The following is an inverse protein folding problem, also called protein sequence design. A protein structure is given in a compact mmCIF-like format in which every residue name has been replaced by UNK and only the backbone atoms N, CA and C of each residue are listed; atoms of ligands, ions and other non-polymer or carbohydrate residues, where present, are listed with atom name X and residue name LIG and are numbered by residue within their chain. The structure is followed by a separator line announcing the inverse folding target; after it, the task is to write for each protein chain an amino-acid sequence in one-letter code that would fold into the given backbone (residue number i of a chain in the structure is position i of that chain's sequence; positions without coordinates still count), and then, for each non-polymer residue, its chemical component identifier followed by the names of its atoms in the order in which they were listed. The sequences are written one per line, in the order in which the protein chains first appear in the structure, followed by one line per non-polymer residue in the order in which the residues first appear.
data_IF_974148094100
#
_entry.id   IF_974148094100
#
_cell.length_a   1.000
_cell.length_b   1.000
_cell.length_c   1.000
_cell.angle_alpha   90.00
_cell.angle_beta   90.00
_cell.angle_gamma   90.00
#
_symmetry.space_group_name_H-M   'P 1'
#
loop_
_entity.id
_entity.type
_entity.pdbx_description
1 polymer ?
#
# COMPACT_ATOMS: atom_id res chain seq x y z
N UNK A 1 47.30 -12.94 46.04
CA UNK A 1 45.86 -13.42 46.01
C UNK A 1 45.29 -12.12 44.86
N UNK A 2 45.54 -13.06 43.73
CA UNK A 2 44.99 -11.88 42.91
C UNK A 2 43.45 -12.69 41.96
N UNK A 3 42.28 -11.91 42.57
CA UNK A 3 41.24 -11.88 42.23
C UNK A 3 40.39 -11.09 41.05
N UNK A 4 40.61 -12.17 39.73
CA UNK A 4 39.71 -12.07 38.68
C UNK A 4 38.43 -11.86 38.76
N UNK A 5 37.88 -10.54 38.30
CA UNK A 5 36.45 -10.28 38.47
C UNK A 5 36.11 -10.15 36.84
N UNK A 6 35.26 -11.90 36.40
CA UNK A 6 34.85 -12.38 35.16
C UNK A 6 33.49 -11.12 35.03
N UNK A 7 33.32 -10.30 34.09
CA UNK A 7 32.39 -9.56 34.06
C UNK A 7 31.77 -9.97 32.41
N UNK A 8 30.34 -10.59 33.10
CA UNK A 8 29.18 -11.69 32.18
C UNK A 8 28.80 -9.96 31.46
N UNK A 9 29.14 -10.27 30.09
CA UNK A 9 28.55 -9.44 29.28
C UNK A 9 26.81 -9.92 28.80
N UNK A 10 26.09 -9.65 29.41
CA UNK A 10 24.73 -10.24 28.64
C UNK A 10 24.32 -9.28 27.27
N UNK A 11 24.42 -10.09 26.32
CA UNK A 11 23.96 -9.76 24.94
C UNK A 11 22.65 -9.87 24.96
N UNK A 12 21.48 -8.65 24.87
CA UNK A 12 20.17 -8.81 24.68
C UNK A 12 20.12 -8.45 23.50
N UNK A 13 20.17 -9.56 23.13
CA UNK A 13 19.26 -9.96 21.76
C UNK A 13 17.43 -9.90 21.39
N UNK A 14 17.41 -8.41 20.77
CA UNK A 14 15.83 -7.37 20.84
C UNK A 14 15.68 -8.54 19.35
N UNK A 15 14.33 -9.17 20.16
CA UNK A 15 13.47 -10.07 19.06
C UNK A 15 13.29 -8.75 18.06
N UNK A 16 12.82 -8.82 16.62
CA UNK A 16 12.61 -8.21 15.80
C UNK A 16 10.75 -8.21 16.15
N UNK A 17 10.53 -6.69 16.32
CA UNK A 17 9.06 -6.61 16.33
C UNK A 17 8.42 -7.15 15.03
N UNK A 18 7.30 -8.10 15.30
CA UNK A 18 6.35 -8.41 14.16
C UNK A 18 5.52 -7.09 13.12
N UNK A 19 6.17 -6.93 11.86
CA UNK A 19 5.92 -6.23 11.13
C UNK A 19 4.07 -6.40 11.12
N UNK A 20 3.42 -5.11 10.89
CA UNK A 20 1.82 -4.89 10.82
C UNK A 20 1.92 -3.93 9.53
N UNK A 21 0.69 -4.00 8.73
CA UNK A 21 0.47 -3.18 7.64
C UNK A 21 0.26 -1.70 8.79
N UNK A 22 0.35 -0.59 7.89
CA UNK A 22 0.42 0.57 8.59
C UNK A 22 -0.83 1.02 8.80
N UNK A 23 -1.49 1.57 9.68
CA UNK A 23 -2.93 2.32 9.63
C UNK A 23 -3.21 3.18 9.27
N UNK A 24 -1.77 4.47 9.16
CA UNK A 24 -1.82 5.43 8.70
C UNK A 24 -0.67 5.54 7.33
N UNK A 25 -0.60 6.09 6.20
CA UNK A 25 0.57 5.99 4.96
C UNK A 25 0.62 6.79 4.16
N UNK A 26 1.37 7.31 3.48
CA UNK A 26 1.56 7.90 2.07
C UNK A 26 1.46 7.26 0.79
N UNK A 27 1.26 7.87 0.13
CA UNK A 27 1.44 7.93 -1.41
C UNK A 27 2.21 8.45 -1.54
N UNK A 28 3.51 7.85 -2.30
CA UNK A 28 4.24 8.71 -2.97
C UNK A 28 4.20 8.38 -4.95
N UNK A 29 3.38 9.36 -5.69
CA UNK A 29 3.19 9.02 -7.11
C UNK A 29 4.07 8.64 -7.40
N UNK A 30 3.81 7.69 -8.45
CA UNK A 30 4.81 6.71 -9.58
C UNK A 30 6.03 5.71 -8.18
N UNK A 31 5.95 6.15 -7.35
CA UNK A 31 7.33 5.55 -6.40
C UNK A 31 7.13 4.64 -5.23
N UNK A 32 6.23 5.01 -4.22
CA UNK A 32 5.26 3.57 -3.17
C UNK A 32 4.08 4.33 -2.67
N UNK A 33 3.39 3.35 -2.61
CA UNK A 33 2.35 2.83 -1.44
C UNK A 33 2.49 2.62 -0.02
N UNK A 34 2.20 2.89 1.11
CA UNK A 34 2.74 2.81 2.25
C UNK A 34 3.81 1.95 2.67
N UNK A 35 5.06 2.61 2.12
CA UNK A 35 6.07 1.97 1.67
C UNK A 35 6.91 0.95 0.74
N UNK A 36 5.50 0.30 0.41
CA UNK A 36 5.95 -0.85 -0.49
C UNK A 36 6.26 -0.09 -2.22
N UNK A 37 6.74 -0.73 -2.95
CA UNK A 37 7.69 -0.66 -4.19
C UNK A 37 6.81 -1.40 -5.14
N UNK A 38 6.56 -1.15 -6.66
CA UNK A 38 6.30 -2.06 -7.47
C UNK A 38 8.00 -3.09 -7.82
N UNK A 39 7.94 -4.34 -8.02
CA UNK A 39 9.23 -5.44 -8.26
C UNK A 39 9.69 -5.78 -7.02
N UNK A 40 9.21 -5.14 -5.72
CA UNK A 40 9.52 -5.42 -4.37
C UNK A 40 9.13 -7.13 -4.66
N UNK A 41 10.23 -8.07 -3.74
CA UNK A 41 9.44 -9.76 -3.43
C UNK A 41 8.39 -10.41 -2.60
N UNK A 42 7.63 -10.56 -2.52
CA UNK A 42 6.91 -11.67 -1.48
C UNK A 42 7.62 -11.33 -0.26
N UNK A 43 8.78 -11.68 -0.07
CA UNK A 43 9.55 -11.87 1.35
C UNK A 43 9.64 -10.55 2.16
N UNK A 44 10.31 -9.40 0.66
CA UNK A 44 10.21 -7.71 1.25
C UNK A 44 9.24 -7.23 1.85
N UNK A 45 7.21 -7.73 0.97
CA UNK A 45 6.52 -7.53 1.43
C UNK A 45 5.85 -7.84 2.73
N UNK A 46 6.24 -9.28 3.43
CA UNK A 46 6.33 -9.74 4.24
C UNK A 46 6.88 -8.86 5.72
N UNK A 47 8.30 -9.12 5.38
CA UNK A 47 9.02 -8.27 6.12
C UNK A 47 8.63 -6.33 6.40
N UNK A 48 7.86 -6.01 5.45
CA UNK A 48 7.04 -4.39 5.76
C UNK A 48 5.72 -4.94 6.55
N UNK A 49 5.12 -5.55 5.81
CA UNK A 49 3.70 -5.73 6.48
C UNK A 49 3.02 -6.91 7.49
N UNK A 50 4.34 -7.79 7.61
CA UNK A 50 3.93 -8.96 8.46
C UNK A 50 2.99 -10.03 7.56
N UNK A 51 3.45 -11.05 8.31
CA UNK A 51 2.96 -12.64 8.10
C UNK A 51 1.71 -12.93 7.84
N UNK A 52 0.60 -11.42 8.36
CA UNK A 52 -0.65 -11.95 8.49
C UNK A 52 -1.40 -11.76 7.29
N UNK A 53 -1.86 -11.95 6.56
CA UNK A 53 -2.63 -11.72 5.14
C UNK A 53 -3.53 -12.91 4.68
N UNK A 54 -4.51 -12.67 3.94
CA UNK A 54 -5.65 -13.49 3.38
C UNK A 54 -5.25 -13.14 2.24
N UNK A 55 -5.88 -14.62 1.09
CA UNK A 55 -4.99 -15.09 0.04
C UNK A 55 -6.41 -14.60 -1.19
N UNK A 56 -6.51 -13.90 -1.92
CA UNK A 56 -7.83 -13.98 -2.70
C UNK A 56 -7.82 -15.57 -3.59
N UNK A 57 -8.93 -15.95 -3.25
CA UNK A 57 -9.20 -17.27 -3.86
C UNK A 57 -9.93 -17.16 -5.27
N UNK A 58 -9.34 -17.70 -6.31
CA UNK A 58 -9.98 -17.09 -7.59
C UNK A 58 -9.48 -15.64 -8.13
N UNK A 59 -8.86 -15.08 -7.64
CA UNK A 59 -8.58 -14.10 -8.66
C UNK A 59 -7.39 -14.41 -9.82
N UNK A 60 -7.75 -13.41 -10.90
CA UNK A 60 -6.40 -13.70 -11.84
C UNK A 60 -5.20 -13.46 -10.99
N UNK A 61 -5.19 -12.96 -10.57
CA UNK A 61 -3.21 -12.62 -9.93
C UNK A 61 -3.14 -12.95 -8.79
N UNK A 62 -1.76 -13.53 -7.87
CA UNK A 62 -1.61 -13.64 -6.60
C UNK A 62 -1.71 -12.37 -5.68
N UNK A 63 -3.30 -12.43 -5.07
CA UNK A 63 -3.59 -10.83 -4.37
C UNK A 63 -3.54 -11.50 -3.01
N UNK A 64 -2.58 -10.84 -2.22
CA UNK A 64 -2.80 -10.98 -1.02
C UNK A 64 -3.52 -9.15 0.11
N UNK A 65 -4.18 -9.39 0.89
CA UNK A 65 -5.15 -8.14 1.20
C UNK A 65 -4.71 -8.66 3.17
N UNK A 66 -4.00 -7.59 3.62
CA UNK A 66 -3.44 -7.20 4.86
C UNK A 66 -4.50 -6.13 5.42
N UNK A 67 -5.35 -6.81 5.92
CA UNK A 67 -5.90 -5.67 6.80
C UNK A 67 -5.53 -5.59 8.40
N UNK A 68 -6.43 -4.01 9.15
CA UNK A 68 -5.59 -3.60 10.18
C UNK A 68 -6.22 -4.83 11.13
N UNK A 69 -7.68 -5.27 11.28
CA UNK A 69 -8.01 -6.33 11.97
C UNK A 69 -8.56 -7.52 11.75
N UNK A 70 -8.34 -9.13 12.02
CA UNK A 70 -9.20 -9.49 11.39
C UNK A 70 -11.21 -9.44 11.52
N UNK A 71 -11.50 -9.90 10.26
CA UNK A 71 -12.77 -9.06 9.95
C UNK A 71 -13.00 -7.63 9.67
N UNK A 72 -11.97 -6.90 9.49
CA UNK A 72 -12.39 -5.15 9.18
C UNK A 72 -11.76 -5.44 7.60
N UNK A 73 -12.37 -4.41 6.49
CA UNK A 73 -11.83 -4.38 5.14
C UNK A 73 -11.22 -3.24 4.87
N UNK A 74 -10.67 -2.66 5.79
CA UNK A 74 -9.62 -1.74 5.43
C UNK A 74 -8.49 -2.09 5.83
N UNK A 75 -7.52 -1.79 4.71
CA UNK A 75 -5.41 -2.07 4.47
C UNK A 75 -5.28 -1.89 3.13
N UNK A 76 -4.43 -2.47 2.85
CA UNK A 76 -3.55 -3.09 1.77
C UNK A 76 -3.84 -4.42 1.11
N UNK A 77 -4.17 -3.59 -0.31
CA UNK A 77 -4.38 -4.94 -0.69
C UNK A 77 -2.66 -4.89 -2.20
N UNK A 78 -2.25 -6.18 -1.86
CA UNK A 78 -1.18 -6.19 -3.14
C UNK A 78 -0.78 -7.99 -3.82
N UNK A 79 -0.67 -7.36 -5.11
CA UNK A 79 -1.06 -8.04 -6.06
C UNK A 79 0.36 -8.63 -6.35
N UNK A 80 0.96 -10.19 -6.49
CA UNK A 80 1.98 -10.23 -6.91
C UNK A 80 1.91 -10.83 -8.40
N UNK A 81 3.26 -10.90 -9.33
CA UNK A 81 3.33 -11.38 -10.52
C UNK A 81 4.22 -12.22 -10.66
N UNK A 82 4.62 -13.75 -10.56
CA UNK A 82 6.04 -14.03 -10.71
C UNK A 82 6.99 -13.66 -9.75
N UNK A 83 6.38 -13.43 -8.32
CA UNK A 83 6.76 -13.70 -6.93
C UNK A 83 7.12 -11.85 -6.71
N UNK A 84 6.62 -11.05 -7.52
CA UNK A 84 6.77 -9.54 -7.19
C UNK A 84 6.21 -8.63 -7.43
N UNK A 85 6.18 -7.94 -6.68
CA UNK A 85 4.61 -6.29 -6.59
C UNK A 85 4.70 -6.12 -7.92
N UNK A 86 3.41 -6.52 -8.39
CA UNK A 86 2.50 -5.61 -9.51
C UNK A 86 1.95 -4.86 -9.65
N UNK A 87 1.35 -4.49 -8.25
CA UNK A 87 0.14 -3.62 -7.73
C UNK A 87 0.20 -3.71 -6.54
N UNK A 88 -0.09 -2.31 -5.46
CA UNK A 88 -0.18 -2.34 -4.33
C UNK A 88 -1.87 -0.83 -4.36
N UNK A 89 -2.56 -1.17 -3.08
CA UNK A 89 -3.19 -0.20 -3.82
C UNK A 89 -3.80 -0.09 -1.53
N UNK A 90 -4.75 0.45 -1.35
CA UNK A 90 -5.60 0.92 -0.21
C UNK A 90 -6.92 0.27 -0.31
N UNK A 91 -7.25 -0.61 0.27
CA UNK A 91 -8.64 -1.19 0.73
C UNK A 91 -9.70 -0.74 1.58
N UNK A 92 -10.56 -0.59 1.13
CA UNK A 92 -11.89 0.57 0.67
C UNK A 92 -11.28 2.15 1.36
N UNK A 93 -11.82 2.61 2.20
CA UNK A 93 -11.51 4.14 2.96
C UNK A 93 -11.13 3.78 3.67
N UNK A 94 -9.62 3.54 4.10
CA UNK A 94 -8.75 3.81 5.04
C UNK A 94 -8.53 5.48 5.71
N UNK A 95 -9.13 5.12 6.71
CA UNK A 95 -8.43 7.04 7.36
C UNK A 95 -6.70 7.21 7.21
N UNK A 96 -6.65 8.34 7.94
CA UNK A 96 -5.01 8.32 8.01
C UNK A 96 -3.94 8.49 6.64
N UNK A 97 -5.00 7.89 5.36
CA UNK A 97 -3.54 7.69 4.37
C UNK A 97 -3.76 8.95 3.58
N UNK A 98 -2.89 9.65 3.23
CA UNK A 98 -2.65 10.90 2.19
C UNK A 98 -1.28 10.79 1.14
N UNK A 99 -1.46 11.99 0.67
CA UNK A 99 -0.50 11.98 -0.76
C UNK A 99 -0.01 13.49 -0.63
N UNK A 100 1.11 13.96 -1.53
CA UNK A 100 1.62 15.16 -1.42
C UNK A 100 0.53 16.68 -1.62
N UNK A 101 1.50 17.30 -1.20
CA UNK A 101 0.41 18.39 -1.17
C UNK A 101 -0.82 18.52 -0.35
N UNK A 102 -0.72 17.39 0.76
CA UNK A 102 -2.08 17.78 1.62
C UNK A 102 -3.80 17.00 0.86
N UNK A 103 -3.52 15.92 0.13
CA UNK A 103 -4.17 15.13 -0.54
C UNK A 103 -4.70 13.89 0.21
N UNK A 104 -5.96 13.69 1.04
CA UNK A 104 -6.03 12.47 2.15
C UNK A 104 -7.48 12.23 1.46
N UNK A 105 -6.94 10.96 1.88
CA UNK A 105 -8.44 10.16 1.98
C UNK A 105 -9.81 10.72 2.37
N UNK A 106 -11.05 11.29 1.83
CA UNK A 106 -12.17 12.17 2.02
C UNK A 106 -12.21 12.87 1.24
N UNK A 107 -11.14 13.60 0.74
CA UNK A 107 -10.76 14.78 -0.30
C UNK A 107 -11.84 14.92 -1.03
N UNK A 108 -12.85 15.90 -1.97
CA UNK A 108 -13.44 15.90 -2.54
C UNK A 108 -12.73 16.17 -4.31
N UNK A 109 -13.33 15.28 -5.40
CA UNK A 109 -12.47 14.91 -6.61
C UNK A 109 -11.84 16.41 -7.10
N UNK A 110 -12.61 17.52 -7.12
CA UNK A 110 -11.95 18.80 -7.55
C UNK A 110 -10.39 19.26 -6.69
N UNK A 111 -10.63 18.62 -5.66
CA UNK A 111 -9.33 18.77 -4.59
C UNK A 111 -8.23 17.78 -6.08
N UNK A 112 -8.46 16.97 -5.62
CA UNK A 112 -7.80 15.74 -6.57
C UNK A 112 -6.85 16.13 -7.65
N UNK A 113 -8.19 16.73 -8.90
CA UNK A 113 -7.44 16.84 -9.47
C UNK A 113 -6.79 18.26 -9.52
N UNK A 114 -7.21 18.87 -9.01
CA UNK A 114 -6.45 20.68 -8.73
C UNK A 114 -5.04 19.64 -8.53
N UNK A 115 -4.49 18.64 -7.40
CA UNK A 115 -3.44 18.85 -6.59
C UNK A 115 -2.89 17.92 -7.12
N UNK A 116 -3.48 17.19 -7.59
CA UNK A 116 -2.51 15.51 -8.43
C UNK A 116 -2.20 16.20 -9.62
N UNK A 117 -2.84 16.71 -11.01
CA UNK A 117 -2.32 17.99 -11.89
C UNK A 117 -3.08 16.61 -13.18
N UNK A 118 -2.68 16.98 -13.98
CA UNK A 118 -3.65 16.02 -15.06
C UNK A 118 -3.99 14.95 -14.87
N UNK A 119 -5.17 14.30 -15.06
CA UNK A 119 -5.49 13.05 -14.99
C UNK A 119 -6.33 12.26 -15.83
N UNK A 120 -6.28 10.92 -16.33
CA UNK A 120 -7.16 9.96 -17.09
C UNK A 120 -7.88 9.37 -16.60
N UNK A 121 -9.43 9.88 -16.41
CA UNK A 121 -10.16 9.09 -15.81
C UNK A 121 -11.28 7.84 -16.41
N UNK A 122 -11.17 6.68 -15.47
CA UNK A 122 -11.83 5.25 -15.99
C UNK A 122 -13.14 5.06 -15.40
N UNK A 123 -13.95 4.90 -15.84
CA UNK A 123 -15.64 3.92 -14.98
C UNK A 123 -15.09 2.49 -14.84
N UNK A 124 -15.01 2.27 -13.82
CA UNK A 124 -14.88 0.89 -13.41
C UNK A 124 -15.86 0.77 -12.74
N UNK A 125 -16.61 -0.42 -12.03
CA UNK A 125 -17.84 -0.88 -11.46
C UNK A 125 -18.15 -0.35 -9.94
N UNK A 126 -18.93 0.91 -9.82
CA UNK A 126 -19.44 1.68 -8.87
C UNK A 126 -18.28 2.65 -8.56
N UNK A 127 -16.92 2.80 -9.05
CA UNK A 127 -16.30 3.94 -8.76
C UNK A 127 -15.85 4.27 -9.92
N UNK A 128 -14.99 5.89 -9.76
CA UNK A 128 -14.11 5.96 -10.84
C UNK A 128 -12.60 5.60 -10.37
N UNK A 129 -11.52 5.90 -11.62
CA UNK A 129 -10.03 5.53 -11.49
C UNK A 129 -9.42 6.77 -11.30
N UNK A 130 -8.92 7.52 -11.25
CA UNK A 130 -8.10 8.80 -11.66
C UNK A 130 -7.21 8.48 -11.62
N UNK A 131 -6.33 8.49 -13.26
CA UNK A 131 -4.89 7.90 -13.41
C UNK A 131 -3.94 8.73 -13.73
N UNK A 132 -2.87 8.90 -13.33
CA UNK A 132 -1.32 9.63 -13.92
C UNK A 132 -0.70 8.66 -14.33
N UNK A 133 0.04 8.16 -15.72
CA UNK A 133 0.80 7.29 -16.18
C UNK A 133 2.50 8.05 -15.54
N UNK A 134 3.58 7.36 -15.34
CA UNK A 134 5.06 7.61 -15.60
C UNK A 134 5.48 6.40 -16.68
N UNK A 135 6.56 6.41 -17.00
CA UNK A 135 7.19 5.41 -17.94
C UNK A 135 6.98 3.91 -17.40
N UNK A 136 7.00 3.56 -16.68
CA UNK A 136 6.57 2.60 -15.86
C UNK A 136 5.74 2.16 -14.72
N UNK A 137 5.49 3.64 -13.97
CA UNK A 137 4.09 3.24 -12.74
C UNK A 137 3.22 3.67 -13.13
N UNK A 138 1.90 4.01 -13.03
CA UNK A 138 0.29 4.11 -12.95
C UNK A 138 0.12 4.00 -11.15
N UNK A 139 0.05 6.01 -11.27
CA UNK A 139 -0.62 6.45 -9.99
C UNK A 139 -2.14 5.77 -10.45
N UNK A 140 -3.02 5.87 -8.96
CA UNK A 140 -4.43 5.55 -9.52
C UNK A 140 -4.82 6.22 -7.59
N UNK A 141 -5.69 7.39 -8.11
CA UNK A 141 -7.07 7.79 -7.19
C UNK A 141 -8.36 7.83 -7.58
N UNK A 142 -8.85 6.60 -6.28
CA UNK A 142 -9.66 5.77 -6.80
C UNK A 142 -11.22 6.76 -6.16
N UNK A 143 -12.23 7.20 -6.79
CA UNK A 143 -13.42 8.00 -6.39
C UNK A 143 -14.37 7.42 -6.33
N UNK A 144 -15.44 7.52 -5.06
CA UNK A 144 -16.78 6.94 -5.14
C UNK A 144 -17.67 8.43 -4.56
N UNK A 145 -18.38 8.15 -5.10
CA UNK A 145 -19.33 9.68 -4.94
C UNK A 145 -19.10 10.83 -4.45
N UNK A 146 -18.34 11.24 -5.77
CA UNK A 146 -17.17 12.54 -5.61
C UNK A 146 -16.03 12.39 -4.58
N UNK A 147 -15.51 11.74 -4.11
CA UNK A 147 -14.84 11.47 -2.83
C UNK A 147 -13.39 10.75 -2.86
N UNK A 148 -12.62 11.14 -2.83
CA UNK A 148 -11.26 10.39 -2.66
C UNK A 148 -11.65 9.24 -1.50
N UNK A 149 -11.71 7.99 -2.11
CA UNK A 149 -11.73 6.80 -1.41
C UNK A 149 -10.42 5.72 -1.32
N UNK A 150 -9.87 5.99 -2.13
CA UNK A 150 -8.23 4.58 -2.15
C UNK A 150 -7.11 5.87 -3.01
N UNK A 151 -6.68 5.32 -2.57
CA UNK A 151 -4.58 4.89 -3.36
C UNK A 151 -4.43 3.68 -4.55
N UNK A 152 -3.95 3.89 -5.48
CA UNK A 152 -3.57 2.63 -6.34
C UNK A 152 -2.16 2.83 -6.80
N UNK A 153 -1.02 1.96 -6.58
CA UNK A 153 0.24 2.36 -7.55
C UNK A 153 0.83 0.46 -8.17
N UNK A 154 0.33 1.05 -9.33
CA UNK A 154 0.46 -0.06 -10.51
C UNK A 154 1.60 -0.35 -11.60
N UNK A 155 1.80 -1.20 -12.23
CA UNK A 155 2.19 -0.86 -13.51
C UNK A 155 1.63 -0.29 -14.44
N UNK A 156 2.59 0.64 -15.23
CA UNK A 156 2.00 1.64 -16.42
C UNK A 156 0.85 0.33 -17.43
N UNK A 157 -0.34 1.19 -17.58
CA UNK A 157 -0.88 0.31 -19.00
C UNK A 157 -1.44 -0.55 -18.49
N UNK A 158 -1.21 -0.80 -16.80
CA UNK A 158 -2.23 -1.95 -16.22
C UNK A 158 -3.92 -1.50 -16.06
N UNK A 159 -4.82 -2.29 -16.49
CA UNK A 159 -6.12 -1.59 -15.96
C UNK A 159 -6.21 -1.43 -14.24
N UNK A 160 -6.63 0.26 -13.85
CA UNK A 160 -6.28 0.14 -12.60
C UNK A 160 -7.77 -0.12 -11.69
N UNK A 161 -8.74 -0.79 -12.22
CA UNK A 161 -10.07 -1.03 -11.64
C UNK A 161 -9.44 -2.47 -10.89
N UNK A 162 -10.16 -2.69 -9.17
CA UNK A 162 -9.83 -3.65 -8.43
C UNK A 162 -10.98 -4.04 -7.79
#
# INVERSE_FOLDING_TARGET
MKRAILLAVLLFVAAPAAAAPPRAGTLVPGRTLGGIRLGETSAQVRAALGDRYGVCRGCKMTTWYFTYRPFTREGLGVELTRNRVSAVYTLWQPSGWSAPKGLFIGAIEAQVTTLAGPLVVLTCSGYEAFTKDTTDVQTAYYIVDGKLWGFGLMRAHTNPCR
#
